data_IF_054045475675
#
_entry.id   IF_054045475675
#
_cell.length_a   1.000
_cell.length_b   1.000
_cell.length_c   1.000
_cell.angle_alpha   90.00
_cell.angle_beta   90.00
_cell.angle_gamma   90.00
#
_symmetry.space_group_name_H-M   'P 1'
#
loop_
_entity.id
_entity.type
_entity.pdbx_description
1 polymer ?
#
# COMPACT_ATOMS: atom_id res chain seq x y z
N UNK A 1 -4.54 7.05 -12.73
CA UNK A 1 -3.75 6.51 -13.48
C UNK A 1 -2.84 6.08 -12.50
N UNK A 2 -1.47 5.28 -12.78
CA UNK A 2 -1.17 4.23 -11.76
C UNK A 2 -0.91 4.52 -10.16
N UNK A 3 -0.49 5.88 -10.34
CA UNK A 3 -0.61 6.41 -8.47
C UNK A 3 -1.66 6.27 -7.52
N UNK A 4 -2.77 6.11 -8.50
CA UNK A 4 -4.20 5.68 -7.65
C UNK A 4 -4.34 4.81 -7.56
N UNK A 5 -3.67 3.90 -8.19
CA UNK A 5 -4.26 2.56 -7.55
C UNK A 5 -2.97 1.92 -6.61
N UNK A 6 -2.02 2.36 -6.67
CA UNK A 6 -0.95 2.37 -5.43
C UNK A 6 -1.69 3.19 -4.24
N UNK A 7 -2.31 4.04 -4.03
CA UNK A 7 -2.81 4.44 -3.06
C UNK A 7 -4.11 3.70 -2.57
N UNK A 8 -4.84 3.30 -3.32
CA UNK A 8 -5.99 2.13 -3.25
C UNK A 8 -5.60 0.94 -2.42
N UNK A 9 -4.50 0.21 -2.73
CA UNK A 9 -3.60 -0.97 -2.22
C UNK A 9 -3.26 -0.67 -0.91
N UNK A 10 -2.74 0.32 -0.68
CA UNK A 10 -2.08 0.76 0.79
C UNK A 10 -3.34 1.45 1.34
N UNK A 11 -4.47 1.79 1.05
CA UNK A 11 -5.58 1.85 1.69
C UNK A 11 -6.41 0.79 2.02
N UNK A 12 -6.39 -0.26 1.21
CA UNK A 12 -7.15 -1.94 1.71
C UNK A 12 -6.32 -2.01 2.95
N UNK A 13 -4.73 -2.53 2.59
CA UNK A 13 -3.86 -2.97 3.60
C UNK A 13 -4.37 -2.08 4.96
N UNK A 14 -4.14 -0.83 4.80
CA UNK A 14 -4.53 -0.06 6.09
C UNK A 14 -5.75 -0.91 7.09
N UNK A 15 -6.95 -0.57 6.12
CA UNK A 15 -8.24 -1.13 6.59
C UNK A 15 -8.20 -2.64 7.31
N UNK A 16 -7.48 -3.65 6.70
CA UNK A 16 -7.01 -5.03 7.01
C UNK A 16 -6.26 -5.35 8.31
N UNK A 17 -5.54 -4.86 8.62
CA UNK A 17 -4.60 -4.24 9.51
C UNK A 17 -5.17 -3.31 10.58
N UNK A 18 -6.00 -2.96 10.80
CA UNK A 18 -6.61 -1.71 11.59
C UNK A 18 -5.77 -0.65 11.72
N UNK A 19 -4.99 0.16 10.73
CA UNK A 19 -4.01 0.91 11.21
C UNK A 19 -2.88 0.52 11.88
N UNK A 20 -2.46 -1.07 11.93
CA UNK A 20 -2.00 -1.14 13.66
C UNK A 20 -0.02 -1.14 12.36
N UNK A 21 -0.03 -1.23 10.67
CA UNK A 21 0.79 -1.31 9.65
C UNK A 21 1.17 -0.16 9.47
N UNK A 22 2.39 -0.37 9.25
CA UNK A 22 3.22 1.01 9.07
C UNK A 22 3.04 1.93 7.53
N UNK A 23 2.48 2.85 7.20
CA UNK A 23 1.74 3.35 5.38
C UNK A 23 3.10 3.24 5.06
N UNK A 24 4.71 3.69 5.35
CA UNK A 24 5.45 3.34 4.35
C UNK A 24 6.41 1.98 4.15
N UNK A 25 6.24 1.54 5.33
CA UNK A 25 6.61 0.14 4.94
C UNK A 25 5.46 -0.71 4.17
N UNK A 26 4.05 -0.38 4.20
CA UNK A 26 3.22 -1.40 3.25
C UNK A 26 3.81 -0.77 1.84
N UNK A 27 3.93 0.80 1.46
CA UNK A 27 4.22 1.29 0.56
C UNK A 27 5.48 0.81 -0.22
N UNK A 28 5.92 0.49 0.43
CA UNK A 28 7.82 -0.13 -0.16
C UNK A 28 7.44 -1.40 -0.47
N UNK A 29 6.74 -2.18 0.14
CA UNK A 29 6.63 -3.95 0.08
C UNK A 29 5.19 -3.56 -1.83
N UNK A 30 4.63 -2.90 -1.61
CA UNK A 30 3.49 -2.57 -2.94
C UNK A 30 4.13 -2.13 -3.87
N UNK A 31 5.46 -1.36 -4.02
CA UNK A 31 6.38 -0.84 -4.87
C UNK A 31 6.90 -2.04 -5.24
N UNK A 32 7.64 -2.61 -4.46
CA UNK A 32 8.37 -4.03 -4.55
C UNK A 32 7.69 -5.11 -5.24
N UNK A 33 6.80 -5.18 -4.92
CA UNK A 33 5.63 -5.82 -4.96
C UNK A 33 5.45 -6.40 -7.12
N UNK A 34 4.89 -5.15 -7.26
CA UNK A 34 3.56 -4.59 -7.93
C UNK A 34 4.69 -4.23 -9.70
N UNK A 35 6.12 -4.29 -9.36
CA UNK A 35 7.45 -3.96 -9.73
C UNK A 35 7.04 -2.73 -10.65
N UNK A 36 7.00 -1.76 -10.58
CA UNK A 36 6.56 -0.50 -10.67
C UNK A 36 7.96 0.53 -10.70
#
# INVERSE_FOLDING_TARGET
>A
GKEGLLGFFVGQVMKETQGKADPKIVNELLREKLRA
#
